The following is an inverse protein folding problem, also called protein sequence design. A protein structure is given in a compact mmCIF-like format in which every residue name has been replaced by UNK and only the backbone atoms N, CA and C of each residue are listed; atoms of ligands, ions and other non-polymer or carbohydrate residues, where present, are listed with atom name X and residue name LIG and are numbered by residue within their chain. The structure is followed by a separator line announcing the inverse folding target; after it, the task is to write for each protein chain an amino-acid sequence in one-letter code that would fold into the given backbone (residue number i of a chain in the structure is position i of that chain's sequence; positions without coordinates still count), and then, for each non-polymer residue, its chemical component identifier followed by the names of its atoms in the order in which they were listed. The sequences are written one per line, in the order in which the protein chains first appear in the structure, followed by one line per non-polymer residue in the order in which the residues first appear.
data_IF_122327931954
#
_entry.id   IF_122327931954
#
_cell.length_a   1.000
_cell.length_b   1.000
_cell.length_c   1.000
_cell.angle_alpha   90.00
_cell.angle_beta   90.00
_cell.angle_gamma   90.00
#
_symmetry.space_group_name_H-M   'P 1'
#
loop_
_entity.id
_entity.type
_entity.pdbx_description
1 polymer ?
#
# COMPACT_ATOMS: atom_id res chain seq x y z
N UNK A 1 67.39 53.91 32.42
CA UNK A 1 66.96 52.94 32.80
C UNK A 1 65.42 53.51 32.45
N UNK A 2 64.17 52.29 32.13
CA UNK A 2 63.30 52.60 31.52
C UNK A 2 62.80 53.06 30.72
N UNK A 3 62.85 52.54 29.51
CA UNK A 3 61.98 52.82 27.79
C UNK A 3 60.69 52.19 28.66
N UNK A 4 60.03 53.12 27.86
CA UNK A 4 58.26 53.22 28.09
C UNK A 4 57.98 52.62 26.86
N UNK A 5 57.00 51.49 27.07
CA UNK A 5 56.36 51.24 26.03
C UNK A 5 55.47 51.91 24.53
N UNK A 6 56.18 52.29 23.62
CA UNK A 6 55.19 52.90 22.53
C UNK A 6 53.79 52.27 22.52
N UNK A 7 52.87 53.65 22.98
CA UNK A 7 51.21 52.82 22.34
C UNK A 7 51.46 52.40 21.08
N UNK A 8 51.03 51.07 20.81
CA UNK A 8 50.95 50.63 19.39
C UNK A 8 49.35 51.33 19.53
N UNK A 9 49.21 52.11 18.37
CA UNK A 9 47.73 52.64 18.10
C UNK A 9 47.18 51.38 17.48
N UNK A 10 45.80 51.26 17.57
CA UNK A 10 45.37 50.11 17.54
C UNK A 10 45.36 50.17 16.32
N UNK A 11 45.54 48.89 15.08
CA UNK A 11 45.85 49.41 13.85
C UNK A 11 44.70 49.29 13.12
N UNK A 12 44.51 50.32 12.14
CA UNK A 12 43.75 50.16 11.07
C UNK A 12 43.05 49.01 11.13
N UNK A 13 43.12 48.03 10.88
CA UNK A 13 42.54 46.89 10.19
C UNK A 13 41.69 46.62 11.72
N UNK A 14 42.34 46.55 12.78
CA UNK A 14 41.45 46.23 14.00
C UNK A 14 39.99 47.04 14.67
N UNK A 15 40.55 48.22 13.66
CA UNK A 15 39.67 49.66 13.88
C UNK A 15 38.35 48.77 13.12
N UNK A 16 38.91 49.06 12.00
CA UNK A 16 37.82 48.62 10.72
C UNK A 16 37.12 47.40 10.76
N UNK A 17 37.80 45.89 11.56
CA UNK A 17 37.25 44.57 12.19
C UNK A 17 36.09 45.09 13.11
N UNK A 18 35.93 45.94 14.33
CA UNK A 18 35.20 46.79 15.55
C UNK A 18 34.42 47.48 14.82
N UNK A 19 34.35 47.97 13.42
CA UNK A 19 33.62 49.29 13.06
C UNK A 19 32.00 47.89 12.06
N UNK A 20 33.14 46.85 11.52
CA UNK A 20 32.08 46.03 10.52
C UNK A 20 31.37 44.91 11.51
N UNK A 21 32.07 44.76 12.81
CA UNK A 21 31.20 44.38 13.95
C UNK A 21 30.07 44.64 14.53
N UNK A 22 30.24 45.77 14.73
CA UNK A 22 29.00 46.99 14.90
C UNK A 22 28.18 46.82 14.37
N UNK A 23 28.61 47.27 13.11
CA UNK A 23 27.84 47.28 11.98
C UNK A 23 27.20 46.11 11.37
N UNK A 24 27.75 44.94 11.56
CA UNK A 24 27.17 43.82 11.64
C UNK A 24 25.86 43.29 12.86
N UNK A 25 26.59 44.09 14.10
CA UNK A 25 25.43 43.62 15.13
C UNK A 25 23.83 44.82 14.52
N UNK A 26 24.71 46.11 14.55
CA UNK A 26 23.32 46.72 14.75
C UNK A 26 22.39 46.51 13.23
N UNK A 27 22.99 46.23 12.00
CA UNK A 27 22.63 45.40 11.03
C UNK A 27 21.43 44.19 11.10
N UNK A 28 22.47 43.11 11.94
CA UNK A 28 21.65 42.01 11.99
C UNK A 28 21.01 41.77 13.40
N UNK A 29 21.07 42.56 14.54
CA UNK A 29 20.47 42.46 15.81
C UNK A 29 18.29 42.83 15.54
N UNK A 30 18.60 44.17 14.89
CA UNK A 30 16.91 44.62 14.61
C UNK A 30 16.75 43.37 13.63
N UNK A 31 17.14 42.74 12.86
CA UNK A 31 16.75 41.89 11.77
C UNK A 31 16.32 40.50 12.23
N UNK A 32 16.31 39.99 13.62
CA UNK A 32 16.34 38.88 14.29
C UNK A 32 15.30 39.13 15.74
N UNK A 33 15.07 40.55 15.41
CA UNK A 33 13.89 40.80 16.25
C UNK A 33 12.52 41.60 16.04
N UNK A 34 12.71 41.94 14.57
CA UNK A 34 11.54 42.05 13.98
C UNK A 34 11.19 40.73 12.49
N UNK A 35 10.32 39.90 12.94
CA UNK A 35 9.59 38.97 12.18
C UNK A 35 10.26 38.91 10.52
N UNK A 36 11.30 38.87 9.78
CA UNK A 36 11.53 39.36 8.78
C UNK A 36 11.28 37.67 7.63
N UNK A 37 10.24 36.66 8.13
CA UNK A 37 9.97 35.50 7.49
C UNK A 37 9.51 35.56 6.32
N UNK A 38 8.47 37.51 5.97
CA UNK A 38 8.08 37.65 4.72
C UNK A 38 8.52 38.14 3.29
N UNK A 39 10.01 38.60 3.92
CA UNK A 39 10.61 39.18 2.64
C UNK A 39 11.77 38.33 1.97
N UNK A 40 12.45 37.47 2.69
CA UNK A 40 13.13 36.34 2.91
C UNK A 40 11.94 35.34 1.88
N UNK A 41 10.59 35.26 1.85
CA UNK A 41 9.66 34.94 1.16
C UNK A 41 9.32 35.53 0.00
N UNK A 42 9.06 37.14 -0.33
CA UNK A 42 9.31 37.44 -1.35
C UNK A 42 10.44 37.68 -2.26
N UNK A 43 11.73 37.71 -1.74
CA UNK A 43 13.00 37.40 -2.42
C UNK A 43 12.59 36.15 -2.84
N UNK A 44 12.43 34.88 -2.70
CA UNK A 44 12.00 33.50 -2.93
C UNK A 44 10.67 33.40 -3.99
N UNK A 45 10.04 34.38 -3.93
CA UNK A 45 9.03 34.46 -4.76
C UNK A 45 9.53 34.95 -6.37
N UNK A 46 10.66 35.24 -6.74
CA UNK A 46 10.91 36.35 -8.20
C UNK A 46 12.32 35.04 -8.47
N UNK A 47 12.17 33.33 -7.83
CA UNK A 47 13.17 32.48 -8.18
C UNK A 47 12.28 31.14 -8.72
N UNK A 48 10.81 30.62 -8.48
CA UNK A 48 10.32 29.81 -9.20
C UNK A 48 9.27 30.37 -10.53
N UNK A 49 9.87 30.52 -11.69
CA UNK A 49 8.90 30.51 -12.92
C UNK A 49 7.55 30.01 -12.76
N UNK A 50 7.01 29.04 -12.21
CA UNK A 50 6.31 28.17 -12.35
C UNK A 50 5.06 28.81 -11.61
N UNK A 51 5.55 29.64 -10.18
CA UNK A 51 4.61 30.35 -9.28
C UNK A 51 4.82 31.65 -9.26
N UNK A 52 3.88 32.21 -10.01
CA UNK A 52 4.02 33.73 -10.24
C UNK A 52 3.03 34.94 -9.45
N UNK A 53 1.76 33.95 -8.91
CA UNK A 53 1.27 34.57 -7.45
C UNK A 53 1.68 34.78 -6.51
N UNK A 54 1.39 35.91 -5.42
CA UNK A 54 1.62 35.76 -3.81
C UNK A 54 0.60 34.45 -3.54
N UNK A 55 1.19 33.52 -2.22
CA UNK A 55 0.64 33.00 -1.66
C UNK A 55 -1.39 33.83 -1.13
N UNK A 56 -1.35 34.78 -0.83
CA UNK A 56 -2.89 35.71 -0.27
C UNK A 56 -3.91 35.36 -2.19
N UNK A 57 -2.96 35.35 -3.15
CA UNK A 57 -3.99 35.10 -4.48
C UNK A 57 -4.59 33.71 -4.44
N UNK A 58 -3.41 32.98 -4.21
CA UNK A 58 -4.13 31.23 -3.86
C UNK A 58 -5.60 31.60 -2.67
N UNK A 59 -4.87 31.38 -1.52
CA UNK A 59 -6.13 31.62 -0.76
C UNK A 59 -7.40 32.27 -1.01
N UNK A 60 -7.46 33.42 -1.13
CA UNK A 60 -8.28 34.08 -1.25
C UNK A 60 -9.23 33.71 -2.98
N UNK A 61 -8.84 33.27 -3.99
CA UNK A 61 -9.51 32.56 -5.08
C UNK A 61 -9.95 31.29 -4.53
N UNK A 62 -9.17 30.45 -3.39
CA UNK A 62 -10.08 28.82 -3.06
C UNK A 62 -11.35 29.56 -2.04
N UNK A 63 -10.90 30.37 -1.08
CA UNK A 63 -12.13 30.40 -0.33
C UNK A 63 -13.18 31.20 -1.35
N UNK A 64 -13.06 32.04 -2.26
CA UNK A 64 -14.34 32.78 -3.16
C UNK A 64 -15.04 31.25 -3.80
N UNK A 65 -14.20 30.40 -4.49
CA UNK A 65 -14.48 28.81 -4.99
C UNK A 65 -15.60 28.30 -3.45
N UNK A 66 -15.13 28.15 -2.40
CA UNK A 66 -15.29 27.80 -1.32
C UNK A 66 -16.81 28.43 -1.18
N UNK A 67 -17.08 29.70 -0.96
CA UNK A 67 -18.30 30.13 -0.56
C UNK A 67 -18.89 30.43 -1.79
N UNK A 68 -18.61 30.16 -2.77
CA UNK A 68 -19.55 29.89 -4.10
C UNK A 68 -19.84 28.41 -4.27
N UNK A 69 -19.64 27.73 -3.07
CA UNK A 69 -20.05 26.34 -3.34
C UNK A 69 -19.71 25.61 -4.31
N UNK A 70 -18.37 25.73 -5.08
CA UNK A 70 -17.28 25.41 -5.70
C UNK A 70 -16.25 24.42 -5.14
N UNK A 71 -17.02 23.75 -4.54
CA UNK A 71 -15.60 23.12 -3.32
C UNK A 71 -14.73 22.00 -4.52
N UNK A 72 -15.08 21.08 -5.83
CA UNK A 72 -14.33 20.35 -6.29
C UNK A 72 -13.50 21.40 -7.01
N UNK A 73 -13.73 22.29 -7.40
CA UNK A 73 -13.30 23.22 -8.20
C UNK A 73 -11.84 24.20 -7.44
N UNK A 74 -12.39 24.20 -6.23
CA UNK A 74 -11.28 24.65 -5.37
C UNK A 74 -10.42 23.40 -5.12
N UNK A 75 -10.69 22.11 -4.65
CA UNK A 75 -9.62 21.23 -4.16
C UNK A 75 -8.68 21.10 -5.58
N UNK A 76 -9.38 21.16 -6.94
CA UNK A 76 -8.52 20.91 -8.00
C UNK A 76 -7.45 22.34 -7.95
N UNK A 77 -7.84 23.50 -8.08
CA UNK A 77 -7.02 24.56 -8.00
C UNK A 77 -6.18 24.49 -6.98
N UNK A 78 -6.08 24.12 -5.61
CA UNK A 78 -5.23 23.89 -4.94
C UNK A 78 -4.20 22.71 -5.09
N UNK A 79 -4.74 21.30 -5.92
CA UNK A 79 -3.76 20.85 -6.05
C UNK A 79 -2.94 20.91 -6.78
N UNK A 80 -3.44 21.83 -7.88
CA UNK A 80 -2.26 22.13 -8.96
C UNK A 80 -1.13 23.07 -8.75
N UNK A 81 -2.14 23.84 -7.44
CA UNK A 81 -1.36 25.15 -7.20
C UNK A 81 -0.51 24.90 -5.86
N UNK A 82 -0.32 23.66 -5.66
CA UNK A 82 0.19 23.21 -4.13
C UNK A 82 1.87 22.95 -4.38
N UNK A 83 2.55 23.05 -5.63
CA UNK A 83 3.75 23.48 -5.56
C UNK A 83 4.36 24.98 -5.46
N UNK A 84 3.36 26.05 -5.66
CA UNK A 84 3.65 26.99 -5.43
C UNK A 84 3.55 27.80 -3.99
N UNK A 85 2.83 27.24 -3.04
CA UNK A 85 2.68 27.82 -1.73
C UNK A 85 2.44 26.42 -0.99
N UNK A 86 3.45 26.04 0.52
CA UNK A 86 3.68 25.87 1.43
C UNK A 86 2.66 26.15 2.58
N UNK A 87 1.34 25.91 2.42
CA UNK A 87 0.59 25.89 3.25
C UNK A 87 0.84 26.00 4.28
N UNK A 88 1.33 27.21 5.55
CA UNK A 88 1.61 27.48 6.99
C UNK A 88 0.18 28.19 7.03
N UNK A 89 -0.54 27.55 7.56
CA UNK A 89 -1.80 27.38 8.35
C UNK A 89 -2.57 29.13 7.37
N UNK A 90 -3.83 27.95 6.65
CA UNK A 90 -5.02 28.75 6.19
C UNK A 90 -5.48 29.72 6.76
N UNK A 91 -5.68 30.78 6.98
CA UNK A 91 -6.63 31.66 7.81
C UNK A 91 -8.01 31.67 7.63
N UNK A 92 -8.36 30.28 7.50
CA UNK A 92 -9.96 30.00 6.77
C UNK A 92 -10.87 29.55 8.11
N UNK A 93 -12.17 29.68 8.45
CA UNK A 93 -12.70 28.89 9.49
C UNK A 93 -12.45 27.43 9.43
N UNK A 94 -12.57 26.79 10.44
CA UNK A 94 -12.15 25.43 10.95
C UNK A 94 -13.13 24.51 9.85
N UNK A 95 -14.44 24.72 9.01
CA UNK A 95 -15.69 24.04 8.82
C UNK A 95 -14.51 24.24 7.35
N UNK A 96 -13.83 25.05 6.26
CA UNK A 96 -13.81 25.52 5.12
C UNK A 96 -12.18 25.12 5.21
N UNK A 97 -11.66 25.01 6.21
CA UNK A 97 -10.38 24.32 6.11
C UNK A 97 -10.34 22.63 5.92
N UNK A 98 -12.01 21.98 6.34
CA UNK A 98 -11.99 20.87 6.32
C UNK A 98 -12.12 20.74 5.14
N UNK A 99 -12.83 21.01 4.58
CA UNK A 99 -14.02 21.08 3.33
C UNK A 99 -12.55 21.45 2.06
N UNK A 100 -11.84 21.84 2.12
CA UNK A 100 -10.82 22.07 1.28
C UNK A 100 -9.76 20.67 1.42
N UNK A 101 -9.42 20.86 2.75
CA UNK A 101 -8.98 19.37 2.69
C UNK A 101 -9.50 17.91 2.18
N UNK A 102 -10.79 17.69 2.31
CA UNK A 102 -11.55 16.79 1.56
C UNK A 102 -11.70 16.90 0.42
N UNK A 103 -11.80 18.46 -0.04
CA UNK A 103 -11.50 18.54 -1.63
C UNK A 103 -10.66 18.11 -2.32
N UNK A 104 -9.46 18.24 -1.78
CA UNK A 104 -7.72 17.86 -2.30
C UNK A 104 -8.11 16.63 -2.32
N UNK A 105 -8.15 16.01 -1.30
CA UNK A 105 -8.30 14.37 -1.19
C UNK A 105 -8.84 13.47 -2.20
N UNK A 106 -9.86 14.20 -3.18
CA UNK A 106 -10.65 13.40 -3.91
C UNK A 106 -10.33 13.58 -5.36
N UNK A 107 -9.04 14.95 -5.38
CA UNK A 107 -7.99 15.12 -6.18
C UNK A 107 -6.32 14.32 -6.39
N UNK A 108 -6.04 14.30 -5.36
CA UNK A 108 -4.64 13.88 -4.48
C UNK A 108 -4.57 13.76 -3.27
N UNK A 109 -4.79 12.73 -2.59
CA UNK A 109 -4.99 12.26 -1.33
C UNK A 109 -3.47 12.69 -0.73
N UNK A 110 -2.26 12.71 -1.26
CA UNK A 110 -1.34 12.44 -0.88
C UNK A 110 -0.85 14.34 -0.16
N UNK A 111 -1.38 15.52 -1.42
CA UNK A 111 -1.21 16.62 -0.76
C UNK A 111 -2.33 16.72 0.00
N UNK A 112 -3.22 16.16 0.26
CA UNK A 112 -4.50 16.24 1.32
C UNK A 112 -3.90 16.24 3.18
N UNK A 113 -2.89 15.47 2.93
CA UNK A 113 -2.54 14.70 4.23
C UNK A 113 -1.23 15.94 5.22
N UNK A 114 -1.14 17.14 3.93
CA UNK A 114 -0.65 18.64 4.46
C UNK A 114 -1.27 19.48 5.19
N UNK A 115 -2.95 19.53 4.15
CA UNK A 115 -4.24 19.90 5.03
C UNK A 115 -4.33 19.77 5.85
N UNK A 116 -4.91 18.27 6.38
CA UNK A 116 -5.12 17.92 7.53
C UNK A 116 -4.19 18.16 8.50
N UNK A 117 -3.17 17.66 8.44
CA UNK A 117 -1.91 18.38 9.24
C UNK A 117 -2.30 19.74 10.24
N UNK A 118 -2.45 20.72 8.34
CA UNK A 118 -2.70 22.08 9.18
C UNK A 118 -3.51 21.85 9.63
N UNK A 119 -5.02 21.47 9.88
CA UNK A 119 -5.91 21.33 10.40
C UNK A 119 -5.85 20.87 11.71
N UNK A 120 -5.51 19.99 11.86
CA UNK A 120 -5.23 19.31 13.06
C UNK A 120 -4.55 20.00 13.94
N UNK A 121 -3.32 20.75 13.52
CA UNK A 121 -2.58 21.77 14.27
C UNK A 121 -3.32 22.80 14.80
N UNK A 122 -3.69 23.18 13.56
CA UNK A 122 -4.57 24.77 14.00
C UNK A 122 -6.17 24.69 14.80
N UNK A 123 -6.92 23.65 15.12
CA UNK A 123 -7.66 23.40 15.30
C UNK A 123 -8.11 21.41 16.34
N UNK A 124 -6.96 22.21 17.53
CA UNK A 124 -6.66 20.62 17.89
C UNK A 124 -7.65 20.33 19.08
N UNK A 125 -8.79 20.94 18.80
CA UNK A 125 -10.28 20.41 19.56
C UNK A 125 -11.71 20.65 18.17
N UNK A 126 -11.16 20.84 17.43
CA UNK A 126 -12.05 20.92 16.31
C UNK A 126 -12.92 19.28 16.35
N UNK A 127 -14.39 19.63 15.91
CA UNK A 127 -15.39 18.68 15.83
C UNK A 127 -14.76 17.41 14.20
N UNK A 128 -13.79 18.10 13.36
CA UNK A 128 -13.59 17.09 12.30
C UNK A 128 -12.36 16.29 12.20
N UNK A 129 -11.73 16.50 13.63
CA UNK A 129 -9.93 15.95 13.82
C UNK A 129 -10.23 14.63 13.91
N UNK A 130 -11.03 13.82 13.86
CA UNK A 130 -11.55 12.50 13.54
C UNK A 130 -11.33 11.83 12.25
N UNK A 131 -11.98 12.92 11.79
CA UNK A 131 -12.19 12.89 9.99
C UNK A 131 -11.07 12.86 9.50
N UNK A 132 -10.36 13.93 9.52
CA UNK A 132 -8.70 14.49 8.96
C UNK A 132 -7.83 13.37 9.49
N UNK A 133 -7.99 12.55 10.58
CA UNK A 133 -6.98 11.24 10.80
C UNK A 133 -7.51 10.46 10.45
N UNK A 134 -8.55 10.23 9.99
CA UNK A 134 -8.72 9.02 9.31
C UNK A 134 -8.69 9.37 7.45
N UNK A 135 -8.65 10.82 6.89
CA UNK A 135 -8.27 11.20 5.64
C UNK A 135 -6.68 11.50 5.63
N UNK A 136 -5.86 11.33 6.77
CA UNK A 136 -4.37 11.42 6.44
C UNK A 136 -4.14 9.66 6.62
N UNK A 137 -4.84 8.65 7.13
CA UNK A 137 -4.65 7.58 7.39
C UNK A 137 -5.15 6.99 5.88
N UNK A 138 -5.56 7.23 5.02
CA UNK A 138 -6.41 6.74 4.30
C UNK A 138 -5.08 6.84 3.10
N UNK A 139 -4.51 8.35 2.51
CA UNK A 139 -3.24 8.53 2.23
C UNK A 139 -1.81 7.48 2.67
N UNK A 140 -1.64 7.56 3.64
CA UNK A 140 -0.70 6.67 4.78
C UNK A 140 -0.87 5.26 4.10
N UNK A 141 -2.38 4.53 3.99
CA UNK A 141 -2.59 2.95 3.27
C UNK A 141 -2.21 3.06 2.35
N UNK A 142 -2.48 4.11 1.60
CA UNK A 142 -2.41 4.08 -0.08
C UNK A 142 -0.89 3.81 -0.11
N UNK A 143 0.18 4.86 0.38
CA UNK A 143 1.82 4.55 0.04
C UNK A 143 2.22 3.81 1.05
N UNK A 144 1.37 2.85 1.81
CA UNK A 144 2.28 1.66 2.20
C UNK A 144 2.80 2.03 3.82
N UNK A 145 2.67 3.24 4.07
CA UNK A 145 3.09 3.81 5.45
C UNK A 145 2.09 3.33 6.69
N UNK A 146 2.26 1.79 6.97
CA UNK A 146 1.63 1.30 7.84
C UNK A 146 1.57 2.02 9.03
N UNK A 147 3.03 2.43 9.74
CA UNK A 147 2.97 3.05 10.67
C UNK A 147 2.31 4.19 11.02
N UNK A 148 2.12 5.29 9.83
CA UNK A 148 1.67 6.42 10.02
C UNK A 148 0.03 5.96 10.28
N UNK A 149 -0.35 4.78 9.51
CA UNK A 149 -1.96 4.61 9.07
C UNK A 149 -2.08 4.22 11.00
N UNK A 150 -1.85 3.56 11.38
CA UNK A 150 -1.39 2.90 13.03
C UNK A 150 -1.83 4.15 14.06
N UNK A 151 -0.89 4.96 13.91
CA UNK A 151 -1.18 5.88 14.53
C UNK A 151 -1.90 6.90 14.86
N UNK A 152 -2.11 7.41 13.55
CA UNK A 152 -3.60 8.11 13.18
C UNK A 152 -4.79 7.26 13.63
N UNK A 153 -4.92 6.05 12.80
CA UNK A 153 -6.38 5.24 13.34
C UNK A 153 -6.66 5.11 14.96
N UNK A 154 -5.14 4.73 15.80
CA UNK A 154 -5.48 4.75 16.73
C UNK A 154 -5.71 6.17 17.91
N UNK A 155 -5.85 7.34 16.97
CA UNK A 155 -6.02 8.26 17.99
C UNK A 155 -7.58 8.42 17.10
N UNK A 156 -8.69 8.06 16.22
CA UNK A 156 -9.81 8.16 16.53
C UNK A 156 -10.67 7.35 17.16
N UNK A 157 -11.24 8.22 18.14
CA UNK A 157 -11.59 8.04 19.38
C UNK A 157 -13.74 7.86 19.43
N UNK A 158 -13.82 9.19 18.17
CA UNK A 158 -15.65 8.85 17.99
C UNK A 158 -15.67 8.11 16.76
N UNK A 159 -17.15 8.09 16.15
CA UNK A 159 -17.19 7.14 15.03
C UNK A 159 -17.56 8.46 14.07
N UNK A 160 -17.22 8.33 12.75
CA UNK A 160 -16.61 8.92 11.59
C UNK A 160 -18.15 9.37 10.72
N UNK A 161 -19.39 9.16 11.51
CA UNK A 161 -20.49 9.67 11.37
C UNK A 161 -20.94 8.89 10.38
N UNK A 162 -20.23 7.81 9.51
CA UNK A 162 -20.98 6.60 8.72
C UNK A 162 -20.64 5.41 8.81
N UNK A 163 -21.43 4.36 8.84
CA UNK A 163 -20.93 2.85 9.47
C UNK A 163 -20.44 2.09 8.50
N UNK A 164 -20.01 3.14 6.96
CA UNK A 164 -18.97 2.34 5.77
C UNK A 164 -17.59 2.96 6.76
N UNK A 165 -17.56 4.42 6.96
CA UNK A 165 -16.13 4.78 7.09
C UNK A 165 -15.89 4.16 8.54
N UNK A 166 -16.60 3.82 9.90
CA UNK A 166 -16.35 3.11 10.33
C UNK A 166 -15.50 2.06 10.26
N UNK A 167 -16.67 0.92 9.76
CA UNK A 167 -15.86 0.17 9.02
C UNK A 167 -14.37 -0.06 8.42
N UNK A 168 -14.46 0.75 7.76
CA UNK A 168 -13.10 0.84 6.52
C UNK A 168 -11.63 1.22 7.81
N UNK A 169 -12.12 2.50 8.97
CA UNK A 169 -11.26 2.66 10.29
C UNK A 169 -10.91 1.50 10.42
N UNK A 170 -12.08 0.40 11.15
CA UNK A 170 -11.46 -1.01 11.79
C UNK A 170 -10.68 -2.12 10.27
N UNK A 171 -11.14 -1.96 9.48
CA UNK A 171 -10.59 -3.02 8.38
C UNK A 171 -8.89 -2.20 8.51
N UNK A 172 -8.86 -1.04 7.93
CA UNK A 172 -7.35 -0.21 7.67
C UNK A 172 -6.59 -0.46 8.95
N UNK A 173 -6.97 -0.12 10.14
CA UNK A 173 -6.01 -0.89 11.36
C UNK A 173 -5.41 -1.98 11.42
N UNK A 174 -6.79 -2.47 11.08
CA UNK A 174 -6.26 -4.42 11.82
C UNK A 174 -5.34 -4.59 10.41
N UNK A 175 -5.77 -4.00 9.31
CA UNK A 175 -4.67 -4.17 7.96
C UNK A 175 -3.14 -3.56 8.23
N UNK A 176 -3.16 -2.47 8.83
CA UNK A 176 -1.81 -1.75 9.05
C UNK A 176 -1.31 -2.54 9.96
N UNK A 177 -1.48 -2.90 11.44
CA UNK A 177 -0.85 -3.81 12.87
C UNK A 177 0.04 -5.30 12.18
N UNK A 178 -1.06 -5.43 10.80
CA UNK A 178 -0.46 -6.87 10.13
C UNK A 178 0.87 -6.65 9.56
N UNK A 179 0.58 -5.54 8.66
CA UNK A 179 1.35 -5.08 7.64
C UNK A 179 2.54 -4.64 9.02
N UNK A 180 2.60 -3.91 9.50
CA UNK A 180 4.00 -3.43 10.91
C UNK A 180 4.39 -4.63 11.29
N UNK A 181 3.80 -5.67 11.78
CA UNK A 181 4.54 -6.96 12.57
C UNK A 181 5.35 -7.64 11.80
N UNK A 182 3.97 -7.47 10.57
CA UNK A 182 5.26 -8.46 9.51
C UNK A 182 6.72 -7.87 9.06
N UNK A 183 6.21 -6.13 8.53
CA UNK A 183 7.40 -6.22 7.92
C UNK A 183 8.80 -5.45 8.77
N UNK A 184 8.39 -5.55 10.29
CA UNK A 184 9.64 -5.52 11.43
C UNK A 184 9.56 -6.26 12.59
N UNK A 185 8.98 -7.36 12.75
CA UNK A 185 8.42 -8.34 14.07
C UNK A 185 9.60 -7.85 14.85
N UNK A 186 10.85 -7.67 14.99
CA UNK A 186 11.71 -7.00 16.21
C UNK A 186 11.20 -5.65 16.96
N UNK A 187 11.47 -5.04 16.06
CA UNK A 187 10.54 -3.32 16.13
C UNK A 187 9.00 -3.68 16.38
N UNK A 188 8.16 -3.97 15.96
CA UNK A 188 6.84 -4.36 16.11
C UNK A 188 6.26 -5.49 16.75
N UNK A 189 7.25 -5.73 18.04
CA UNK A 189 6.50 -7.12 18.30
C UNK A 189 4.93 -7.57 19.00
N UNK A 190 4.43 -8.21 18.60
CA UNK A 190 3.00 -8.68 18.78
C UNK A 190 2.28 -7.72 17.76
N UNK A 191 2.40 -7.02 16.97
CA UNK A 191 1.46 -6.36 16.09
C UNK A 191 0.60 -7.46 14.67
N UNK A 192 1.64 -8.26 14.54
CA UNK A 192 1.48 -9.57 13.70
C UNK A 192 -0.15 -9.90 14.44
N UNK A 193 0.25 -10.63 15.27
CA UNK A 193 -1.43 -11.06 16.51
C UNK A 193 -2.17 -9.95 16.95
N UNK A 194 -1.82 -8.82 17.09
CA UNK A 194 -3.14 -7.71 16.52
C UNK A 194 -3.48 -7.88 15.65
N UNK A 195 -3.13 -7.54 14.62
CA UNK A 195 -3.36 -7.32 13.03
C UNK A 195 -4.60 -8.06 12.85
N UNK A 196 -4.01 -9.70 12.84
CA UNK A 196 -4.83 -11.08 13.31
C UNK A 196 -5.83 -11.08 13.56
N UNK A 197 -6.10 -10.74 15.22
CA UNK A 197 -6.54 -10.41 16.10
C UNK A 197 -8.09 -9.57 15.18
N UNK A 198 -7.88 -8.64 15.13
CA UNK A 198 -8.63 -7.32 14.72
C UNK A 198 -9.37 -7.51 13.21
N UNK A 199 -8.54 -8.37 12.51
CA UNK A 199 -9.30 -8.68 11.16
C UNK A 199 -10.13 -10.39 11.42
N UNK A 200 -10.41 -10.55 12.29
CA UNK A 200 -10.91 -12.06 12.68
C UNK A 200 -12.13 -10.99 13.30
N UNK A 201 -11.67 -10.44 14.16
CA UNK A 201 -13.50 -8.88 14.75
C UNK A 201 -14.20 -8.82 13.77
N UNK A 202 -13.72 -7.87 12.63
CA UNK A 202 -13.73 -7.52 11.35
C UNK A 202 -14.69 -8.27 10.59
N UNK A 203 -14.31 -9.25 10.09
CA UNK A 203 -14.81 -10.71 9.63
C UNK A 203 -15.70 -11.36 10.03
N UNK A 204 -15.87 -11.72 11.55
CA UNK A 204 -16.70 -12.01 12.24
C UNK A 204 -18.21 -11.36 12.51
N UNK A 205 -17.91 -9.96 12.33
CA UNK A 205 -18.37 -8.64 12.91
C UNK A 205 -19.65 -8.71 11.35
N UNK A 206 -18.80 -9.10 10.41
CA UNK A 206 -19.96 -8.69 8.94
C UNK A 206 -19.83 -10.20 8.17
N UNK A 207 -19.49 -11.34 8.65
CA UNK A 207 -19.43 -12.49 7.92
C UNK A 207 -19.77 -13.80 8.45
N UNK A 208 -19.38 -14.07 10.05
CA UNK A 208 -20.17 -14.86 10.82
C UNK A 208 -18.65 -15.56 10.97
N UNK A 209 -18.53 -16.36 11.98
CA UNK A 209 -17.75 -17.03 12.80
C UNK A 209 -16.88 -17.98 12.51
N UNK A 210 -16.98 -18.66 11.22
CA UNK A 210 -16.07 -19.89 10.25
C UNK A 210 -15.84 -18.99 9.07
N UNK A 211 -16.24 -18.08 8.48
CA UNK A 211 -16.14 -16.85 7.44
C UNK A 211 -15.08 -16.02 8.07
N UNK A 212 -14.83 -15.26 9.53
CA UNK A 212 -13.71 -14.49 9.81
C UNK A 212 -12.43 -15.28 9.51
N UNK A 213 -12.38 -16.70 10.04
CA UNK A 213 -10.74 -17.12 9.79
C UNK A 213 -10.76 -17.63 8.59
N UNK A 214 -11.49 -17.40 7.52
CA UNK A 214 -11.13 -17.50 5.97
C UNK A 214 -10.83 -16.43 5.68
N UNK A 215 -10.91 -15.05 6.01
CA UNK A 215 -10.36 -13.78 5.46
C UNK A 215 -9.08 -13.29 5.64
N UNK A 216 -8.88 -13.97 7.20
CA UNK A 216 -7.35 -13.68 7.60
C UNK A 216 -6.27 -14.64 6.59
N UNK A 217 -7.37 -15.45 6.10
CA UNK A 217 -6.16 -16.09 5.22
C UNK A 217 -6.51 -15.33 3.66
N UNK A 218 -7.07 -14.87 3.05
CA UNK A 218 -6.90 -13.64 1.70
C UNK A 218 -5.82 -12.93 2.26
N UNK A 219 -5.85 -12.54 3.75
CA UNK A 219 -4.58 -11.44 3.72
C UNK A 219 -2.82 -12.23 3.91
N UNK A 220 -2.74 -12.99 4.19
CA UNK A 220 -2.08 -14.17 4.70
C UNK A 220 -1.09 -14.73 3.54
N UNK A 221 -2.14 -14.76 2.08
CA UNK A 221 -1.70 -15.22 1.20
C UNK A 221 -1.04 -13.59 0.04
N UNK A 222 -1.44 -12.87 0.58
CA UNK A 222 -0.77 -11.43 -0.15
C UNK A 222 0.52 -10.59 0.25
N UNK A 223 1.45 -10.86 0.82
CA UNK A 223 2.38 -10.42 1.59
C UNK A 223 3.60 -11.40 1.72
N UNK A 224 3.93 -12.18 0.61
CA UNK A 224 4.83 -12.97 0.81
C UNK A 224 6.46 -12.41 0.58
N UNK A 225 6.88 -12.50 1.41
CA UNK A 225 8.17 -12.22 2.04
C UNK A 225 8.23 -12.45 3.90
N UNK A 226 8.23 -13.22 4.36
CA UNK A 226 7.91 -13.89 5.71
C UNK A 226 7.04 -14.32 6.62
N UNK A 227 6.47 -15.27 5.60
CA UNK A 227 5.25 -15.93 6.41
C UNK A 227 5.72 -17.09 7.28
N UNK A 228 5.21 -17.86 7.86
CA UNK A 228 4.63 -18.67 8.67
C UNK A 228 4.09 -19.69 7.30
N UNK A 229 4.40 -20.22 6.28
CA UNK A 229 3.27 -21.08 5.51
C UNK A 229 2.86 -21.93 5.96
N UNK A 230 3.17 -22.92 7.28
CA UNK A 230 2.03 -24.29 6.95
C UNK A 230 0.91 -23.50 9.11
N UNK A 231 1.28 -22.77 9.38
CA UNK A 231 -0.50 -22.10 9.78
C UNK A 231 -0.82 -21.30 8.77
N UNK A 232 -0.93 -20.82 7.54
CA UNK A 232 -1.08 -19.85 6.78
C UNK A 232 -1.58 -20.90 5.94
N UNK A 233 -1.61 -22.42 6.29
CA UNK A 233 -2.60 -23.77 5.12
C UNK A 233 -2.95 -24.34 6.24
N UNK A 234 -3.09 -24.36 7.67
CA UNK A 234 -3.49 -24.99 7.86
C UNK A 234 -5.38 -24.50 8.94
N UNK A 235 -5.60 -23.24 8.72
CA UNK A 235 -6.21 -22.45 8.79
C UNK A 235 -7.13 -22.32 7.30
N UNK A 236 -6.59 -23.03 6.13
CA UNK A 236 -7.23 -22.51 4.88
C UNK A 236 -8.33 -23.74 5.04
N UNK A 237 -7.58 -24.93 5.15
CA UNK A 237 -8.03 -26.18 5.14
C UNK A 237 -9.23 -26.10 6.26
N UNK A 238 -9.34 -25.53 6.91
CA UNK A 238 -10.97 -25.00 7.99
C UNK A 238 -11.88 -24.66 7.04
N UNK A 239 -11.01 -23.56 6.05
CA UNK A 239 -12.29 -22.89 5.24
C UNK A 239 -12.62 -23.70 4.52
N UNK A 240 -11.34 -24.53 3.43
CA UNK A 240 -11.85 -25.53 2.48
C UNK A 240 -13.10 -26.55 3.66
N UNK A 241 -13.06 -26.96 4.35
CA UNK A 241 -13.59 -28.36 5.29
C UNK A 241 -15.02 -27.03 5.65
N UNK A 242 -15.34 -26.36 5.32
CA UNK A 242 -16.55 -25.65 5.92
C UNK A 242 -17.35 -25.49 5.10
N UNK A 243 -18.86 -25.24 4.98
CA UNK A 243 -20.33 -25.59 4.40
C UNK A 243 -20.24 -24.44 2.95
N UNK A 244 -19.55 -23.13 2.95
CA UNK A 244 -19.33 -22.69 1.84
C UNK A 244 -18.63 -23.04 1.09
N UNK A 245 -19.10 -23.43 0.05
CA UNK A 245 -18.36 -24.01 -1.40
C UNK A 245 -17.52 -23.18 -2.03
N UNK A 246 -17.91 -21.81 -2.03
CA UNK A 246 -17.68 -20.63 -2.63
C UNK A 246 -15.94 -20.46 -2.15
N UNK A 247 -16.16 -20.34 -1.08
CA UNK A 247 -14.58 -19.79 -0.32
C UNK A 247 -14.40 -21.01 0.23
N UNK A 248 -14.39 -22.27 -0.12
CA UNK A 248 -13.59 -23.26 -0.31
C UNK A 248 -12.82 -23.59 -1.24
N UNK A 249 -13.69 -23.24 -2.72
CA UNK A 249 -12.82 -23.29 -4.10
C UNK A 249 -11.80 -21.77 -3.46
N UNK A 250 -11.75 -20.73 -3.48
CA UNK A 250 -10.79 -19.67 -3.21
C UNK A 250 -9.44 -20.25 -2.15
N UNK A 251 -10.11 -20.80 -0.68
CA UNK A 251 -8.93 -20.97 0.15
C UNK A 251 -8.06 -21.87 -0.71
N UNK A 252 -9.17 -23.35 -1.53
CA UNK A 252 -7.92 -24.65 -1.73
C UNK A 252 -7.01 -23.95 -2.72
N UNK A 253 -7.43 -22.90 -3.73
CA UNK A 253 -6.72 -22.13 -4.73
C UNK A 253 -5.08 -21.34 -4.22
N UNK A 254 -5.79 -20.74 -2.86
CA UNK A 254 -4.30 -20.46 -2.15
C UNK A 254 -3.54 -20.75 -1.35
N UNK A 255 -4.24 -22.05 -0.81
CA UNK A 255 -3.12 -23.28 -0.50
C UNK A 255 -2.23 -23.79 -1.17
N UNK A 256 -2.70 -24.08 -2.57
CA UNK A 256 -1.50 -23.92 -3.89
C UNK A 256 -0.57 -23.42 -4.12
N UNK A 257 -0.92 -21.80 -3.85
CA UNK A 257 -0.27 -21.01 -4.07
C UNK A 257 0.75 -20.50 -3.12
N UNK A 258 0.80 -21.01 -1.70
CA UNK A 258 1.42 -20.69 -0.80
C UNK A 258 2.58 -21.70 -0.64
N UNK A 259 1.80 -23.04 -1.34
CA UNK A 259 3.29 -24.08 -1.32
C UNK A 259 3.84 -23.59 -2.71
N UNK A 260 4.07 -23.29 -3.71
CA UNK A 260 4.44 -22.40 -4.70
C UNK A 260 5.42 -21.04 -4.05
N UNK A 261 4.62 -20.26 -3.24
CA UNK A 261 5.50 -18.99 -2.92
C UNK A 261 6.54 -19.51 -1.87
N UNK A 262 6.34 -20.55 -1.34
CA UNK A 262 7.08 -21.47 -0.02
C UNK A 262 8.57 -21.83 -1.31
N UNK A 263 8.04 -22.42 -2.46
CA UNK A 263 8.59 -23.60 -3.13
C UNK A 263 9.81 -22.17 -3.44
N UNK A 264 9.64 -20.98 -3.62
CA UNK A 264 10.50 -20.04 -3.82
C UNK A 264 11.43 -18.96 -3.04
N UNK A 265 11.13 -19.06 -1.87
CA UNK A 265 11.95 -18.30 -0.60
C UNK A 265 12.41 -19.78 0.33
N UNK A 266 12.00 -20.81 0.20
CA UNK A 266 12.48 -21.89 1.32
C UNK A 266 13.12 -22.88 0.15
N UNK A 267 14.13 -23.10 -0.06
CA UNK A 267 14.87 -23.89 -1.06
C UNK A 267 14.96 -25.21 -0.73
N UNK A 268 15.28 -25.30 0.39
CA UNK A 268 15.51 -27.09 0.94
C UNK A 268 14.19 -27.95 0.46
N UNK A 269 12.98 -27.07 1.00
CA UNK A 269 12.03 -27.95 0.17
C UNK A 269 11.28 -28.10 -1.14
N UNK A 270 12.03 -26.77 -2.09
CA UNK A 270 11.27 -26.57 -3.14
C UNK A 270 10.64 -27.72 -4.07
N UNK A 271 11.61 -28.68 -4.46
CA UNK A 271 10.72 -30.00 -5.05
C UNK A 271 9.93 -30.64 -4.53
N UNK A 272 9.51 -30.49 -3.45
CA UNK A 272 7.89 -31.14 -2.30
C UNK A 272 6.97 -30.31 -2.60
N UNK A 273 7.49 -29.22 -2.31
CA UNK A 273 6.13 -28.09 -2.20
C UNK A 273 5.93 -27.75 -3.53
N UNK A 274 7.27 -27.73 -4.72
CA UNK A 274 6.12 -27.75 -6.40
C UNK A 274 4.99 -29.09 -6.21
N UNK A 275 5.40 -30.27 -6.02
CA UNK A 275 4.90 -31.17 -6.00
C UNK A 275 3.43 -30.98 -5.25
N UNK A 276 3.19 -30.46 -3.76
CA UNK A 276 2.29 -30.18 -2.88
C UNK A 276 1.72 -29.21 -3.56
N UNK A 277 2.00 -28.49 -4.18
CA UNK A 277 1.22 -27.18 -5.19
C UNK A 277 0.33 -27.71 -6.27
N UNK A 278 0.98 -28.14 -6.95
CA UNK A 278 0.39 -29.26 -8.13
C UNK A 278 -0.60 -29.84 -7.85
N UNK A 279 -0.44 -30.66 -6.76
CA UNK A 279 -1.72 -31.71 -6.00
C UNK A 279 -2.36 -30.85 -5.19
N UNK A 280 -2.64 -29.89 -4.69
CA UNK A 280 -3.49 -28.88 -4.37
C UNK A 280 -3.95 -27.75 -5.27
N UNK A 281 -3.88 -28.02 -6.37
CA UNK A 281 -4.33 -27.21 -7.88
C UNK A 281 -5.32 -28.41 -8.20
N UNK A 282 -4.89 -29.93 -8.32
CA UNK A 282 -5.70 -30.86 -8.99
C UNK A 282 -7.07 -30.83 -8.67
N UNK A 283 -6.68 -31.45 -6.60
CA UNK A 283 -8.17 -31.00 -5.67
C UNK A 283 -8.94 -30.26 -6.48
N UNK A 284 -8.47 -28.80 -6.42
CA UNK A 284 -9.41 -28.14 -6.78
C UNK A 284 -10.40 -28.17 -8.23
N UNK A 285 -10.03 -28.86 -9.02
CA UNK A 285 -10.76 -29.68 -10.37
C UNK A 285 -11.66 -30.97 -9.91
N UNK A 286 -10.96 -32.13 -8.91
CA UNK A 286 -11.69 -33.20 -8.54
C UNK A 286 -12.47 -33.11 -7.32
N UNK A 287 -12.62 -32.69 -6.38
CA UNK A 287 -12.99 -32.29 -5.06
C UNK A 287 -13.84 -31.02 -4.60
N UNK A 288 -13.63 -29.75 -5.30
CA UNK A 288 -14.43 -28.78 -5.08
C UNK A 288 -15.00 -27.95 -6.31
N UNK A 289 -14.85 -27.95 -7.55
CA UNK A 289 -15.30 -27.64 -8.39
C UNK A 289 -16.53 -28.90 -8.74
N UNK A 290 -16.27 -29.91 -8.80
CA UNK A 290 -17.79 -30.84 -8.42
C UNK A 290 -18.52 -30.74 -7.70
N UNK A 291 -18.29 -30.34 -6.50
CA UNK A 291 -18.95 -29.65 -5.52
C UNK A 291 -20.24 -28.38 -6.07
N UNK A 292 -19.42 -27.59 -6.62
CA UNK A 292 -19.94 -26.55 -7.35
C UNK A 292 -21.04 -27.03 -8.59
N UNK A 293 -20.57 -27.71 -9.02
CA UNK A 293 -21.58 -28.47 -10.25
C UNK A 293 -22.89 -29.05 -9.51
N UNK A 294 -22.59 -29.82 -8.73
CA UNK A 294 -23.60 -30.28 -7.84
C UNK A 294 -24.71 -29.47 -7.47
N UNK A 295 -24.57 -28.28 -6.91
CA UNK A 295 -25.02 -27.48 -6.00
C UNK A 295 -25.86 -26.18 -7.27
N UNK A 296 -25.09 -26.20 -8.54
CA UNK A 296 -26.53 -25.49 -9.49
C UNK A 296 -25.43 -24.04 -9.36
N UNK A 297 -25.28 -23.87 -8.30
CA UNK A 297 -23.89 -22.45 -8.70
C UNK A 297 -22.78 -21.82 -9.67
N UNK A 298 -23.26 -22.63 -10.82
CA UNK A 298 -22.17 -22.57 -11.76
C UNK A 298 -22.33 -21.09 -12.72
N UNK A 299 -23.46 -21.09 -12.72
CA UNK A 299 -23.83 -19.71 -14.04
C UNK A 299 -23.62 -18.38 -13.90
N UNK A 300 -22.61 -17.95 -12.53
CA UNK A 300 -22.48 -16.92 -12.36
C UNK A 300 -20.76 -16.91 -12.30
N UNK A 301 -20.21 -17.97 -12.05
CA UNK A 301 -18.41 -18.10 -11.87
C UNK A 301 -17.97 -18.66 -13.13
N UNK A 302 -18.37 -18.74 -14.26
CA UNK A 302 -18.35 -18.99 -15.64
C UNK A 302 -17.23 -18.79 -16.32
N UNK A 303 -16.05 -18.96 -16.55
CA UNK A 303 -15.08 -18.94 -17.73
C UNK A 303 -13.70 -18.20 -18.03
N UNK A 304 -13.35 -17.58 -16.76
CA UNK A 304 -11.82 -16.99 -16.60
C UNK A 304 -11.28 -17.61 -15.23
N UNK A 305 -11.87 -18.07 -14.69
CA UNK A 305 -10.76 -18.34 -13.04
C UNK A 305 -10.55 -20.09 -12.94
N UNK A 306 -11.49 -20.57 -13.06
CA UNK A 306 -10.99 -21.82 -13.50
C UNK A 306 -9.21 -22.28 -14.41
N UNK A 307 -9.77 -21.03 -15.33
CA UNK A 307 -9.11 -21.43 -16.49
C UNK A 307 -7.55 -21.08 -16.24
N UNK A 308 -7.65 -19.67 -15.06
CA UNK A 308 -6.71 -19.23 -14.75
C UNK A 308 -6.02 -20.19 -13.70
N UNK A 309 -6.44 -20.88 -13.30
CA UNK A 309 -6.13 -21.98 -11.80
C UNK A 309 -5.35 -22.89 -12.92
N UNK A 310 -6.34 -24.08 -14.06
CA UNK A 310 -5.60 -24.74 -14.98
C UNK A 310 -4.09 -23.97 -15.79
N UNK A 311 -4.11 -22.91 -16.06
CA UNK A 311 -2.96 -22.66 -16.75
C UNK A 311 -2.04 -22.32 -15.23
N UNK A 312 -2.01 -22.06 -14.09
CA UNK A 312 -1.41 -22.18 -13.13
C UNK A 312 -1.00 -23.35 -12.90
N UNK A 313 -1.62 -24.22 -12.81
CA UNK A 313 -1.01 -25.48 -12.70
C UNK A 313 -0.05 -26.19 -13.75
N UNK A 314 -0.47 -25.75 -15.06
CA UNK A 314 0.22 -25.91 -15.76
C UNK A 314 1.87 -25.67 -15.70
N UNK A 315 1.52 -23.85 -15.13
CA UNK A 315 2.92 -23.10 -15.19
C UNK A 315 4.03 -24.08 -13.98
N UNK A 316 3.46 -24.31 -12.98
CA UNK A 316 3.92 -25.00 -11.62
C UNK A 316 4.28 -26.50 -11.63
N UNK A 317 3.71 -26.98 -12.93
CA UNK A 317 4.30 -28.37 -13.15
C UNK A 317 5.14 -28.15 -14.00
N UNK A 318 5.53 -27.45 -15.00
CA UNK A 318 6.61 -27.38 -15.54
C UNK A 318 7.81 -26.64 -15.10
N UNK A 319 7.80 -25.37 -13.76
CA UNK A 319 8.36 -25.21 -12.88
C UNK A 319 8.94 -26.25 -12.18
N UNK A 320 7.92 -27.30 -11.73
CA UNK A 320 9.08 -28.83 -10.72
C UNK A 320 9.67 -29.32 -11.71
N UNK A 321 9.11 -29.54 -13.34
CA UNK A 321 10.12 -30.34 -14.27
C UNK A 321 11.53 -29.63 -14.51
N UNK A 322 11.14 -28.08 -14.39
CA UNK A 322 12.59 -27.35 -15.33
C UNK A 322 13.79 -27.64 -13.64
N UNK A 323 12.93 -28.30 -12.28
CA UNK A 323 13.94 -28.14 -10.58
C UNK A 323 14.29 -29.34 -10.67
N UNK A 324 14.10 -30.85 -11.67
CA UNK A 324 14.05 -32.12 -11.69
C UNK A 324 15.36 -32.07 -12.45
N UNK A 325 14.89 -31.63 -13.87
CA UNK A 325 16.16 -31.19 -15.09
C UNK A 325 16.17 -33.21 -15.77
N UNK A 326 16.28 -34.12 -15.24
CA UNK A 326 16.77 -35.21 -15.48
C UNK A 326 15.80 -36.40 -15.56
N UNK A 327 14.15 -35.68 -15.48
CA UNK A 327 12.99 -36.49 -15.88
C UNK A 327 11.99 -36.07 -16.94
N UNK A 328 11.81 -36.69 -18.06
CA UNK A 328 11.74 -36.56 -19.69
C UNK A 328 9.43 -37.04 -18.66
N UNK A 329 9.28 -37.11 -18.03
CA UNK A 329 7.83 -37.37 -17.24
C UNK A 329 7.35 -36.32 -17.31
N UNK A 330 7.85 -35.90 -16.19
CA UNK A 330 7.67 -34.42 -15.48
C UNK A 330 6.86 -33.43 -16.49
N UNK A 331 8.05 -33.12 -17.69
CA UNK A 331 7.62 -32.51 -19.09
C UNK A 331 6.42 -32.81 -19.32
N UNK A 332 6.60 -34.43 -20.23
CA UNK A 332 4.98 -34.40 -20.80
C UNK A 332 3.52 -34.34 -19.77
N UNK A 333 3.86 -34.45 -18.54
CA UNK A 333 2.86 -34.56 -17.64
C UNK A 333 2.62 -32.58 -17.79
N UNK A 334 3.27 -31.43 -17.87
CA UNK A 334 3.14 -30.26 -17.79
C UNK A 334 2.45 -30.18 -19.27
N UNK A 335 2.94 -30.65 -20.20
CA UNK A 335 2.63 -30.45 -21.68
C UNK A 335 0.87 -31.35 -21.54
N UNK A 336 1.15 -32.34 -21.25
CA UNK A 336 -0.73 -32.76 -21.00
C UNK A 336 -2.07 -32.14 -20.61
N UNK A 337 -0.80 -31.04 -19.05
CA UNK A 337 -2.16 -30.62 -18.40
C UNK A 337 -2.44 -29.52 -19.33
N UNK A 338 -1.30 -28.67 -19.88
CA UNK A 338 -1.83 -27.68 -20.71
C UNK A 338 -2.59 -27.94 -22.31
N UNK A 339 -2.06 -29.16 -22.53
CA UNK A 339 -2.94 -29.51 -23.51
C UNK A 339 -4.70 -29.81 -22.79
N UNK A 340 -4.88 -29.87 -22.03
CA UNK A 340 -6.08 -30.18 -21.49
C UNK A 340 -6.89 -28.87 -21.68
N UNK A 341 -6.21 -28.10 -21.66
CA UNK A 341 -7.01 -26.51 -21.85
C UNK A 341 -6.96 -26.36 -23.26
N UNK A 342 -5.82 -26.74 -23.95
CA UNK A 342 -5.87 -26.43 -25.46
C UNK A 342 -7.49 -27.41 -25.99
N UNK A 343 -7.42 -28.28 -25.19
CA UNK A 343 -8.76 -29.34 -25.85
C UNK A 343 -10.07 -29.01 -25.34
N UNK A 344 -9.95 -28.11 -24.06
CA UNK A 344 -11.29 -27.74 -23.49
C UNK A 344 -11.75 -26.96 -23.85
N UNK A 345 -11.27 -25.79 -24.76
CA UNK A 345 -11.85 -24.95 -25.67
C UNK A 345 -11.23 -24.45 -26.99
N UNK A 346 -12.24 -23.99 -27.65
CA UNK A 346 -12.32 -24.17 -28.82
C UNK A 346 -11.95 -22.68 -29.16
N UNK A 347 -11.57 -21.93 -28.67
CA UNK A 347 -11.81 -20.29 -29.37
C UNK A 347 -11.54 -19.55 -27.84
N UNK A 348 -10.87 -19.85 -27.09
CA UNK A 348 -10.35 -18.24 -26.03
C UNK A 348 -8.97 -18.06 -25.83
N UNK A 349 -8.52 -17.10 -25.19
CA UNK A 349 -7.50 -16.28 -24.98
C UNK A 349 -6.46 -17.43 -24.82
N UNK A 350 -7.05 -18.22 -23.60
CA UNK A 350 -6.07 -19.26 -22.73
C UNK A 350 -5.75 -20.07 -23.36
N UNK A 351 -6.46 -20.33 -24.68
CA UNK A 351 -5.95 -21.88 -25.38
C UNK A 351 -4.91 -20.96 -26.43
N UNK A 352 -4.77 -20.02 -27.00
CA UNK A 352 -3.18 -19.49 -27.60
C UNK A 352 -2.25 -19.49 -26.64
N UNK A 353 -2.70 -18.75 -25.37
CA UNK A 353 -1.38 -18.90 -24.16
C UNK A 353 -0.86 -20.19 -23.96
N UNK A 354 -2.18 -21.55 -23.72
CA UNK A 354 -1.53 -22.91 -23.78
C UNK A 354 -0.44 -23.13 -24.50
N UNK A 355 -1.04 -23.08 -26.29
CA UNK A 355 -0.35 -23.38 -27.08
C UNK A 355 1.36 -23.02 -27.22
N UNK A 356 1.11 -21.27 -26.99
CA UNK A 356 2.46 -20.73 -27.66
C UNK A 356 3.07 -21.47 -25.87
N UNK A 357 2.49 -21.58 -24.47
CA UNK A 357 3.25 -21.94 -23.52
C UNK A 357 3.93 -23.24 -23.61
N UNK A 358 3.27 -23.81 -24.40
CA UNK A 358 3.73 -25.38 -24.56
C UNK A 358 5.17 -25.07 -25.45
N UNK A 359 4.87 -24.29 -26.62
CA UNK A 359 6.26 -24.39 -27.61
C UNK A 359 7.42 -23.88 -27.10
N UNK A 360 7.08 -22.62 -26.74
CA UNK A 360 8.00 -21.21 -26.41
C UNK A 360 8.50 -22.23 -25.06
N UNK A 361 8.30 -22.98 -24.01
CA UNK A 361 8.78 -23.13 -22.73
C UNK A 361 8.86 -24.48 -22.50
N UNK A 362 8.03 -25.13 -22.64
CA UNK A 362 7.77 -26.67 -22.09
C UNK A 362 8.44 -27.02 -22.77
N UNK A 363 8.46 -27.97 -24.51
CA UNK A 363 9.17 -28.35 -25.42
C UNK A 363 10.66 -27.62 -25.30
N UNK A 364 10.99 -26.25 -25.52
CA UNK A 364 12.32 -25.51 -25.40
C UNK A 364 13.10 -26.05 -24.21
N UNK A 365 12.63 -25.95 -23.29
CA UNK A 365 13.33 -26.21 -22.19
C UNK A 365 13.83 -27.78 -21.71
N UNK A 366 12.80 -28.82 -21.92
CA UNK A 366 12.66 -30.18 -22.52
C UNK A 366 14.01 -30.69 -23.81
N UNK A 367 13.71 -29.62 -24.33
CA UNK A 367 14.93 -30.22 -25.62
C UNK A 367 16.29 -29.58 -24.75
N UNK A 368 16.32 -27.95 -24.02
CA UNK A 368 17.55 -27.68 -23.71
C UNK A 368 18.11 -28.41 -22.97
N UNK A 369 17.35 -29.57 -22.13
CA UNK A 369 17.51 -30.42 -21.09
C UNK A 369 18.41 -31.65 -21.44
N UNK A 370 18.05 -31.94 -22.92
CA UNK A 370 18.56 -33.18 -24.18
C UNK A 370 17.98 -33.95 -23.72
N UNK A 371 16.45 -34.09 -23.33
CA UNK A 371 15.37 -34.98 -23.32
C UNK A 371 14.78 -35.63 -24.17
N UNK A 372 14.73 -34.73 -25.14
CA UNK A 372 13.79 -35.21 -27.02
C UNK A 372 12.66 -35.31 -26.66
N UNK A 373 11.98 -33.84 -26.31
CA UNK A 373 10.40 -33.90 -26.35
C UNK A 373 10.50 -32.42 -27.96
#
# INVERSE_FOLDING_TARGET
MAKFPGKKGLGWSTVIKLIVVALLIIVIVPFIKFGYYDWAEIAARNLDPNCPQPEKYYINTMDTMLDQGKSQEAGKFMADSYACFRIKRLNLDQQKNFELAEAVAAIDKQKAVDLYLTYITSYPTGGYIDHARFGISTAYFDSGNWLGVTQMLTSVTGSLGSEDKDDQKELMLAKANFMLGQKDPETYPGYTETGISLLQQYYSKHYGDEKATAVAFLLAGYYSKGLDYDNAINWLNVVVSGDNTILALDAQSQIANLYFLRSRNEPANKINDLRTSVDEYGKYETEVYARLESSGVVDDWKDGRLDTIKMTQCKVQHELANNIKTDKEEYERAKEMCNKIVKDYSSSIYKIEAEKYIEEHIIADCNKNNLGC
#
